data_IF_316236166846
#
_entry.id   IF_316236166846
#
_cell.length_a   1.000
_cell.length_b   1.000
_cell.length_c   1.000
_cell.angle_alpha   90.00
_cell.angle_beta   90.00
_cell.angle_gamma   90.00
#
_symmetry.space_group_name_H-M   'P 1'
#
loop_
_entity.id
_entity.type
_entity.pdbx_description
1 polymer ?
#
# COMPACT_ATOMS: atom_id res chain seq x y z
N UNK A 1 35.57 -4.56 -50.34
CA UNK A 1 33.94 -5.18 -50.51
C UNK A 1 33.61 -4.55 -51.99
N UNK A 2 32.85 -5.03 -52.56
CA UNK A 2 31.72 -4.56 -53.61
C UNK A 2 31.46 -3.34 -53.35
N UNK A 3 31.24 -2.03 -53.88
CA UNK A 3 30.12 -1.33 -53.50
C UNK A 3 29.24 -1.37 -53.29
N UNK A 4 27.97 -1.46 -52.22
CA UNK A 4 26.92 -1.90 -52.79
C UNK A 4 25.63 -1.39 -53.54
N UNK A 5 25.79 -0.41 -54.40
CA UNK A 5 25.56 -0.11 -55.78
C UNK A 5 26.10 -0.69 -56.79
N UNK A 6 26.83 -1.46 -56.58
CA UNK A 6 27.10 -2.31 -57.82
C UNK A 6 27.23 -4.41 -57.45
N UNK A 7 26.53 -4.27 -56.39
CA UNK A 7 25.91 -5.75 -56.14
C UNK A 7 24.63 -6.09 -56.46
N UNK A 8 24.59 -7.74 -56.89
CA UNK A 8 23.65 -8.09 -57.27
C UNK A 8 22.55 -8.23 -56.74
N UNK A 9 21.27 -7.83 -57.27
CA UNK A 9 20.16 -8.12 -56.34
C UNK A 9 19.87 -8.95 -55.39
N UNK A 10 20.32 -10.46 -55.76
CA UNK A 10 20.78 -11.55 -54.88
C UNK A 10 21.70 -11.73 -53.83
N UNK A 11 23.24 -11.14 -54.57
CA UNK A 11 23.70 -10.82 -53.18
C UNK A 11 23.65 -9.89 -52.36
N UNK A 12 22.47 -8.64 -52.21
CA UNK A 12 21.73 -7.84 -51.85
C UNK A 12 20.83 -8.41 -50.58
N UNK A 13 20.11 -9.18 -51.28
CA UNK A 13 19.40 -10.08 -50.51
C UNK A 13 19.61 -11.25 -49.40
N UNK A 14 20.87 -11.90 -49.75
CA UNK A 14 21.49 -12.30 -49.15
C UNK A 14 22.43 -11.91 -47.80
N UNK A 15 22.64 -10.81 -48.15
CA UNK A 15 23.68 -9.85 -47.19
C UNK A 15 22.96 -9.55 -45.78
N UNK A 16 21.08 -8.91 -46.40
CA UNK A 16 19.79 -8.24 -45.83
C UNK A 16 20.09 -9.37 -44.73
N UNK A 17 19.45 -10.98 -45.01
CA UNK A 17 19.52 -11.99 -44.16
C UNK A 17 20.03 -12.29 -43.38
N UNK A 18 21.07 -12.26 -43.69
CA UNK A 18 22.71 -12.64 -42.53
C UNK A 18 22.36 -11.60 -41.46
N UNK A 19 22.57 -10.56 -41.62
CA UNK A 19 22.01 -9.26 -41.09
C UNK A 19 20.81 -9.36 -40.22
N UNK A 20 19.87 -9.43 -40.34
CA UNK A 20 18.51 -9.67 -39.84
C UNK A 20 18.66 -11.12 -38.97
N UNK A 21 19.31 -12.23 -39.58
CA UNK A 21 19.74 -13.27 -38.92
C UNK A 21 20.75 -12.84 -37.37
N UNK A 22 21.82 -12.31 -37.95
CA UNK A 22 22.72 -11.72 -36.94
C UNK A 22 22.04 -10.73 -35.61
N UNK A 23 21.20 -9.87 -36.07
CA UNK A 23 20.43 -8.76 -35.27
C UNK A 23 19.51 -10.09 -34.65
N UNK A 24 18.51 -10.51 -34.89
CA UNK A 24 17.69 -11.37 -34.21
C UNK A 24 18.76 -12.21 -32.82
N UNK A 25 19.65 -12.60 -33.40
CA UNK A 25 20.09 -13.54 -32.42
C UNK A 25 21.16 -12.86 -31.19
N UNK A 26 21.38 -11.36 -31.78
CA UNK A 26 22.64 -10.74 -30.66
C UNK A 26 21.14 -10.26 -29.73
N UNK A 27 19.99 -9.71 -30.30
CA UNK A 27 19.28 -8.66 -29.08
C UNK A 27 17.96 -9.18 -29.78
N UNK A 28 18.04 -10.58 -29.75
CA UNK A 28 16.39 -11.28 -29.69
C UNK A 28 15.08 -9.96 -30.45
N UNK A 29 15.52 -9.10 -31.13
CA UNK A 29 14.87 -8.20 -31.50
C UNK A 29 14.87 -8.28 -33.48
N UNK A 30 13.77 -7.94 -34.07
CA UNK A 30 14.15 -8.36 -35.78
C UNK A 30 14.44 -6.51 -35.76
N UNK A 31 15.05 -5.93 -35.52
CA UNK A 31 15.46 -4.28 -35.13
C UNK A 31 15.57 -3.94 -33.92
N UNK A 32 16.77 -2.83 -33.85
CA UNK A 32 17.32 -1.97 -33.06
C UNK A 32 18.12 -0.52 -33.89
N UNK A 33 17.23 -0.01 -33.80
CA UNK A 33 18.37 1.92 -34.39
C UNK A 33 18.49 2.05 -33.50
N UNK A 34 19.44 2.64 -32.60
CA UNK A 34 19.80 3.78 -31.68
C UNK A 34 20.65 3.89 -32.46
N UNK A 35 20.50 5.70 -33.36
CA UNK A 35 21.73 6.86 -34.08
C UNK A 35 21.91 7.68 -33.09
N UNK A 36 23.18 7.71 -33.09
CA UNK A 36 23.65 9.42 -32.40
C UNK A 36 23.72 9.20 -30.83
N UNK A 37 24.33 10.29 -30.33
CA UNK A 37 24.85 10.39 -28.36
C UNK A 37 23.28 10.41 -27.94
N UNK A 38 23.58 9.41 -27.34
CA UNK A 38 22.40 9.68 -26.47
C UNK A 38 22.80 9.96 -25.00
N UNK A 39 22.46 11.25 -24.98
CA UNK A 39 22.74 12.03 -23.58
C UNK A 39 21.64 11.99 -22.85
N UNK A 40 21.29 11.33 -21.97
CA UNK A 40 20.32 11.54 -20.75
C UNK A 40 20.99 12.48 -19.97
N UNK A 41 19.89 13.97 -19.93
CA UNK A 41 19.96 15.59 -19.27
C UNK A 41 20.31 15.07 -17.45
N UNK A 42 21.02 15.80 -17.09
CA UNK A 42 21.73 15.74 -15.66
C UNK A 42 21.54 16.92 -15.18
N UNK A 43 20.40 17.31 -14.37
CA UNK A 43 20.32 18.81 -13.94
C UNK A 43 19.87 18.78 -12.00
N UNK A 44 20.76 19.70 -12.16
CA UNK A 44 20.60 20.21 -10.59
C UNK A 44 19.51 21.54 -10.49
N UNK A 45 18.57 21.62 -9.51
CA UNK A 45 18.38 22.92 -9.10
C UNK A 45 17.67 22.87 -7.55
N UNK A 46 17.35 24.00 -7.55
CA UNK A 46 17.65 24.36 -5.95
C UNK A 46 16.27 25.50 -5.94
N UNK A 47 16.04 25.45 -6.62
CA UNK A 47 14.12 26.64 -6.61
C UNK A 47 13.05 25.53 -7.58
N UNK A 48 11.87 25.95 -6.91
CA UNK A 48 10.71 24.88 -7.63
C UNK A 48 10.85 25.38 -9.12
N UNK A 49 10.84 24.25 -10.03
CA UNK A 49 10.91 23.84 -11.15
C UNK A 49 10.57 23.32 -12.05
N UNK A 50 9.71 23.56 -13.50
CA UNK A 50 8.95 23.23 -14.26
C UNK A 50 9.86 22.02 -14.89
N UNK A 51 9.77 20.89 -15.15
CA UNK A 51 10.29 19.65 -15.81
C UNK A 51 10.10 20.13 -17.34
N UNK A 52 10.86 19.61 -18.08
CA UNK A 52 10.77 19.94 -19.72
C UNK A 52 10.65 18.75 -20.40
N UNK A 53 10.05 17.93 -21.48
CA UNK A 53 10.59 16.81 -22.21
C UNK A 53 11.86 16.59 -22.40
N UNK A 54 12.89 17.49 -22.54
CA UNK A 54 14.08 16.74 -22.67
C UNK A 54 15.04 16.55 -21.68
N UNK A 55 14.66 16.53 -19.92
CA UNK A 55 14.91 15.91 -18.68
C UNK A 55 14.61 14.94 -18.63
N UNK A 56 15.78 14.27 -18.09
CA UNK A 56 15.70 12.98 -18.00
C UNK A 56 16.19 12.53 -16.77
N UNK A 57 16.77 13.51 -15.77
CA UNK A 57 17.39 13.13 -14.56
C UNK A 57 17.58 14.68 -13.65
N UNK A 58 16.76 15.01 -12.80
CA UNK A 58 16.71 16.19 -12.25
C UNK A 58 17.13 15.73 -10.83
N UNK A 59 18.20 16.55 -10.27
CA UNK A 59 18.91 16.65 -8.81
C UNK A 59 17.99 17.63 -8.18
N UNK A 60 17.34 17.77 -6.99
CA UNK A 60 16.14 18.90 -6.52
C UNK A 60 16.87 19.30 -5.34
N UNK A 61 17.25 19.70 -4.75
CA UNK A 61 17.53 20.51 -3.58
C UNK A 61 16.52 21.49 -2.57
N UNK A 62 17.07 21.58 -1.39
CA UNK A 62 15.90 22.43 -0.47
C UNK A 62 14.43 21.43 -0.44
N UNK A 63 14.03 22.50 -0.18
CA UNK A 63 12.95 22.06 0.31
C UNK A 63 11.32 22.74 -0.84
N UNK A 64 11.24 22.49 -2.12
CA UNK A 64 11.07 22.70 -3.08
C UNK A 64 9.91 21.61 -4.35
N UNK A 65 9.03 22.50 -5.11
CA UNK A 65 8.28 21.50 -6.32
C UNK A 65 8.69 21.26 -7.56
N UNK A 66 9.18 19.99 -8.13
CA UNK A 66 9.36 19.84 -9.34
C UNK A 66 7.63 19.66 -10.07
N UNK A 67 7.55 20.75 -10.72
CA UNK A 67 6.19 20.33 -11.69
C UNK A 67 6.61 19.93 -13.14
N UNK A 68 5.55 18.40 -13.39
CA UNK A 68 5.90 17.68 -14.28
C UNK A 68 5.52 18.51 -15.38
N UNK A 69 6.30 18.17 -17.00
CA UNK A 69 5.77 18.42 -18.12
C UNK A 69 4.12 17.56 -18.19
N UNK A 70 3.42 17.92 -19.51
CA UNK A 70 1.92 17.28 -19.25
C UNK A 70 2.41 15.82 -20.04
N UNK A 71 1.68 14.38 -19.47
CA UNK A 71 1.94 13.47 -19.39
C UNK A 71 1.10 13.38 -21.55
N UNK A 72 0.41 14.04 -21.92
CA UNK A 72 -0.33 14.10 -23.57
C UNK A 72 0.32 14.59 -23.98
N UNK A 73 0.83 13.03 -25.20
CA UNK A 73 1.68 13.71 -26.45
C UNK A 73 3.48 12.86 -25.72
N UNK A 74 3.40 12.61 -25.00
CA UNK A 74 4.55 12.30 -24.25
C UNK A 74 4.87 10.48 -23.54
N UNK A 75 4.13 9.63 -24.20
CA UNK A 75 3.96 8.49 -24.15
C UNK A 75 5.63 8.14 -24.12
N UNK A 76 5.90 7.17 -22.63
CA UNK A 76 6.97 6.18 -23.02
C UNK A 76 8.01 7.07 -21.98
N UNK A 77 8.32 8.03 -22.42
CA UNK A 77 8.92 8.96 -21.40
C UNK A 77 9.08 8.66 -20.12
N UNK A 78 10.47 8.71 -19.76
CA UNK A 78 11.16 8.74 -18.19
C UNK A 78 11.67 9.40 -17.91
N UNK A 79 10.92 10.19 -16.74
CA UNK A 79 12.01 11.29 -15.86
C UNK A 79 11.99 10.69 -14.58
N UNK A 80 13.76 11.05 -14.09
CA UNK A 80 14.02 10.58 -12.76
C UNK A 80 14.50 11.84 -12.26
N UNK A 81 13.84 12.12 -10.82
CA UNK A 81 13.83 13.06 -10.30
C UNK A 81 14.30 12.13 -8.20
N UNK A 82 15.23 13.14 -7.74
CA UNK A 82 16.10 12.38 -6.76
C UNK A 82 15.80 13.93 -5.96
N UNK A 83 15.76 13.68 -4.77
CA UNK A 83 15.91 14.56 -3.59
C UNK A 83 17.22 14.68 -3.01
N UNK A 84 18.38 15.76 -3.60
CA UNK A 84 19.73 15.77 -2.76
C UNK A 84 19.67 16.10 -1.91
N UNK A 85 18.80 17.03 -1.67
CA UNK A 85 18.71 18.40 -0.78
C UNK A 85 18.15 17.92 0.78
N UNK A 86 17.91 18.70 1.97
CA UNK A 86 17.45 18.17 3.08
C UNK A 86 16.36 18.46 3.74
N UNK A 87 15.49 18.94 3.13
CA UNK A 87 13.77 19.36 2.79
C UNK A 87 13.09 18.32 2.22
N UNK A 88 12.12 18.32 2.12
CA UNK A 88 10.97 17.62 1.25
C UNK A 88 10.56 17.90 0.12
N UNK A 89 11.02 16.99 -1.00
CA UNK A 89 10.72 18.05 -2.36
C UNK A 89 9.24 17.00 -3.06
N UNK A 90 8.52 18.10 -3.39
CA UNK A 90 7.26 18.00 -4.07
C UNK A 90 7.61 17.31 -5.02
N UNK A 91 7.20 16.29 -6.05
CA UNK A 91 6.69 16.38 -7.57
C UNK A 91 5.22 16.35 -7.82
N UNK A 92 4.99 17.39 -9.02
CA UNK A 92 3.22 17.70 -9.06
C UNK A 92 2.90 17.25 -10.79
N UNK A 93 1.82 16.75 -10.53
CA UNK A 93 1.35 16.02 -11.97
C UNK A 93 0.77 17.41 -12.90
N UNK A 94 0.70 17.63 -14.01
CA UNK A 94 1.01 18.73 -14.92
C UNK A 94 -1.15 18.84 -14.57
N UNK A 95 -1.50 19.81 -13.99
CA UNK A 95 -2.76 19.99 -13.79
C UNK A 95 -3.65 19.27 -13.34
N UNK A 96 -4.61 18.70 -14.00
CA UNK A 96 -4.93 17.27 -13.29
C UNK A 96 -4.55 15.91 -13.66
N UNK A 97 -3.17 15.48 -14.18
CA UNK A 97 -2.58 14.62 -14.48
C UNK A 97 -2.15 13.81 -13.19
N UNK A 98 -2.32 12.84 -12.70
CA UNK A 98 -2.15 12.17 -11.41
C UNK A 98 -1.24 11.58 -11.47
N UNK A 99 0.09 11.54 -10.48
CA UNK A 99 1.01 10.42 -10.31
C UNK A 99 0.73 9.18 -9.39
N UNK A 100 0.49 8.06 -9.89
CA UNK A 100 -0.06 6.67 -9.04
C UNK A 100 -1.66 6.91 -8.09
N UNK A 101 -2.34 8.14 -9.01
CA UNK A 101 -3.49 8.20 -8.48
C UNK A 101 -3.81 9.76 -7.21
N UNK A 102 -2.66 10.28 -7.23
CA UNK A 102 -2.55 11.54 -6.46
C UNK A 102 -1.82 12.48 -7.53
N UNK A 103 -2.31 13.53 -7.40
CA UNK A 103 -1.43 14.56 -8.03
C UNK A 103 -0.46 15.08 -7.64
N UNK A 104 0.28 14.74 -6.14
CA UNK A 104 1.46 15.15 -5.68
C UNK A 104 1.90 13.58 -4.87
N UNK A 105 3.40 13.73 -5.72
CA UNK A 105 4.27 12.92 -4.77
C UNK A 105 5.54 13.13 -4.10
N UNK A 106 5.83 13.27 -2.78
CA UNK A 106 6.16 13.48 -2.01
C UNK A 106 7.75 12.22 -1.88
N UNK A 107 9.04 13.33 -2.38
CA UNK A 107 10.50 12.59 -1.72
C UNK A 107 10.85 13.30 -0.55
N UNK A 108 11.17 12.68 0.47
CA UNK A 108 11.89 12.93 1.43
C UNK A 108 13.21 13.29 1.35
N UNK A 109 14.29 13.33 2.18
CA UNK A 109 15.58 13.59 1.77
C UNK A 109 16.27 12.38 0.90
N UNK A 110 17.59 12.03 0.14
CA UNK A 110 17.72 10.95 -0.25
C UNK A 110 17.11 10.18 -0.69
N UNK A 111 15.65 10.36 -0.75
CA UNK A 111 14.66 9.12 -1.89
C UNK A 111 14.61 9.80 -3.34
N UNK A 112 14.37 8.82 -4.30
CA UNK A 112 14.32 9.83 -5.70
C UNK A 112 13.40 8.36 -6.27
N UNK A 113 12.57 8.93 -7.58
CA UNK A 113 11.94 8.21 -8.35
C UNK A 113 11.97 7.86 -9.72
N UNK A 114 11.56 7.05 -10.41
CA UNK A 114 11.19 7.37 -11.80
C UNK A 114 9.82 7.30 -12.43
N UNK A 115 9.78 8.58 -12.87
CA UNK A 115 8.01 8.17 -13.27
C UNK A 115 8.14 7.86 -14.77
N UNK A 116 7.03 7.03 -15.15
CA UNK A 116 7.02 6.45 -16.50
C UNK A 116 5.20 7.18 -17.48
N UNK A 117 5.17 7.86 -17.75
CA UNK A 117 4.93 8.31 -18.77
C UNK A 117 3.60 7.38 -19.49
N UNK A 118 2.08 7.43 -19.31
CA UNK A 118 1.28 6.56 -20.40
C UNK A 118 1.06 7.13 -21.28
N UNK A 119 1.11 8.64 -21.85
CA UNK A 119 -0.08 9.57 -21.98
C UNK A 119 -0.98 10.20 -21.63
N UNK A 120 -1.36 9.73 -20.40
CA UNK A 120 -2.43 9.94 -19.96
C UNK A 120 -1.97 11.04 -18.30
N UNK A 121 -1.50 9.84 -17.76
CA UNK A 121 -0.44 9.77 -16.08
C UNK A 121 0.85 9.66 -16.16
N UNK A 122 1.07 9.53 -15.13
CA UNK A 122 2.36 9.37 -14.50
C UNK A 122 2.23 7.98 -13.73
N UNK A 123 3.02 7.20 -13.42
CA UNK A 123 3.49 5.91 -12.73
C UNK A 123 4.90 6.13 -12.30
N UNK A 124 5.45 5.56 -10.71
CA UNK A 124 6.13 5.70 -10.45
C UNK A 124 6.42 3.82 -10.10
N UNK A 125 8.00 4.12 -10.70
CA UNK A 125 8.74 2.97 -10.09
C UNK A 125 8.64 2.49 -8.59
N UNK A 126 8.84 3.79 -7.86
CA UNK A 126 8.60 3.32 -6.34
C UNK A 126 6.94 3.54 -6.02
N UNK A 127 6.80 2.10 -6.06
CA UNK A 127 5.81 1.20 -5.04
C UNK A 127 6.11 1.47 -3.67
N UNK A 128 6.40 2.08 -3.04
CA UNK A 128 6.11 1.95 -1.20
C UNK A 128 4.74 0.71 -1.29
N UNK A 129 4.53 -0.76 -0.58
CA UNK A 129 3.69 -0.76 -0.43
C UNK A 129 2.96 -0.24 0.42
N UNK A 130 2.04 0.39 0.41
CA UNK A 130 0.99 1.40 1.41
C UNK A 130 0.62 0.57 2.68
N UNK A 131 1.04 0.81 3.44
CA UNK A 131 0.65 0.26 5.06
C UNK A 131 -0.99 -0.29 4.53
N UNK A 132 -1.33 -1.24 4.37
CA UNK A 132 -2.99 -1.88 3.96
C UNK A 132 -3.51 -2.33 5.24
N UNK A 133 -4.60 -2.00 6.05
CA UNK A 133 -5.51 -2.23 7.07
C UNK A 133 -6.32 -1.91 7.62
N UNK A 134 -7.25 -2.33 8.41
CA UNK A 134 -7.86 -1.56 9.29
C UNK A 134 -7.79 -1.64 10.78
N UNK A 135 -8.26 -0.40 11.77
CA UNK A 135 -8.39 -0.68 12.82
C UNK A 135 -9.96 0.74 13.06
N UNK A 136 -10.61 -0.44 14.05
CA UNK A 136 -11.88 0.36 14.75
C UNK A 136 -11.66 0.40 16.16
N UNK A 137 -12.97 0.75 16.37
CA UNK A 137 -12.73 1.17 17.77
C UNK A 137 -14.47 1.64 18.11
N UNK A 138 -15.08 1.82 19.48
CA UNK A 138 -16.11 2.21 19.68
C UNK A 138 -16.35 3.95 20.41
N UNK A 139 -17.50 4.62 20.36
CA UNK A 139 -17.41 5.85 20.76
C UNK A 139 -18.11 5.67 22.36
N UNK A 140 -18.49 4.52 22.57
CA UNK A 140 -19.44 4.31 23.80
C UNK A 140 -18.92 2.82 24.42
N UNK A 141 -19.43 2.95 25.47
CA UNK A 141 -19.17 1.60 26.35
C UNK A 141 -19.85 0.47 25.67
N UNK A 142 -19.30 -0.53 25.56
CA UNK A 142 -19.82 -1.77 25.26
C UNK A 142 -20.35 -2.90 26.36
N UNK A 143 -21.58 -3.36 26.23
CA UNK A 143 -22.09 -4.10 27.32
C UNK A 143 -21.51 -5.43 27.20
N UNK A 144 -21.53 -6.52 28.08
CA UNK A 144 -21.37 -7.54 28.04
C UNK A 144 -21.64 -8.78 28.88
N UNK A 145 -22.90 -9.33 28.48
CA UNK A 145 -23.69 -10.15 28.87
C UNK A 145 -22.96 -11.07 29.77
N UNK A 146 -23.48 -11.56 31.44
CA UNK A 146 -22.79 -12.47 32.02
C UNK A 146 -23.07 -13.86 31.64
N UNK A 147 -22.29 -14.36 31.81
CA UNK A 147 -21.68 -15.58 31.48
C UNK A 147 -22.27 -16.32 29.94
N UNK A 148 -21.78 -14.96 29.12
CA UNK A 148 -22.22 -15.01 27.46
C UNK A 148 -20.94 -14.44 26.72
N UNK A 149 -20.65 -15.28 25.70
CA UNK A 149 -19.82 -14.47 24.59
C UNK A 149 -20.37 -13.55 23.79
N UNK A 150 -20.07 -12.58 23.79
CA UNK A 150 -20.42 -11.25 23.15
C UNK A 150 -19.52 -11.01 22.17
N UNK A 151 -20.20 -11.16 21.15
CA UNK A 151 -19.68 -10.15 19.49
C UNK A 151 -19.55 -8.61 19.41
N UNK A 152 -18.70 -8.46 19.96
CA UNK A 152 -18.46 -6.58 19.75
C UNK A 152 -18.65 -6.08 18.43
N UNK A 153 -19.74 -5.07 18.45
CA UNK A 153 -19.95 -4.20 17.10
C UNK A 153 -18.83 -2.56 17.54
N UNK A 154 -18.23 -2.13 16.10
CA UNK A 154 -17.62 -1.18 15.92
C UNK A 154 -18.20 0.23 15.52
N UNK A 155 -18.43 1.66 15.86
CA UNK A 155 -19.02 2.84 15.18
C UNK A 155 -18.14 3.30 14.48
N UNK A 156 -16.78 3.26 15.14
CA UNK A 156 -15.68 4.28 14.49
C UNK A 156 -14.99 3.57 13.60
N UNK A 157 -14.06 4.23 12.85
CA UNK A 157 -13.21 3.90 12.24
C UNK A 157 -11.94 5.07 12.56
N UNK A 158 -10.62 4.43 13.01
CA UNK A 158 -9.48 5.44 13.19
C UNK A 158 -8.33 5.37 11.61
N UNK A 159 -8.50 4.76 10.60
CA UNK A 159 -8.87 3.84 9.53
C UNK A 159 -8.96 2.91 8.85
N UNK A 160 -9.23 2.66 7.69
CA UNK A 160 -9.56 2.07 6.49
C UNK A 160 -8.95 1.92 5.12
N UNK A 161 -7.90 1.03 4.64
CA UNK A 161 -7.55 1.93 3.49
C UNK A 161 -8.61 0.68 2.46
N UNK A 162 -8.98 -0.14 2.87
CA UNK A 162 -8.95 -1.28 1.52
C UNK A 162 -10.85 -1.92 2.05
N UNK A 163 -11.50 -1.24 2.39
CA UNK A 163 -12.83 -1.23 2.53
C UNK A 163 -12.91 -2.70 3.84
N UNK A 164 -12.24 -3.04 4.13
CA UNK A 164 -12.79 -3.76 5.38
C UNK A 164 -13.62 -4.39 6.49
N UNK A 165 -14.05 -2.86 6.73
CA UNK A 165 -15.03 -2.70 7.69
C UNK A 165 -16.08 -1.73 7.08
N UNK A 166 -17.61 -1.62 7.83
CA UNK A 166 -18.11 -0.42 7.84
C UNK A 166 -19.21 -0.32 8.95
N UNK A 167 -19.01 0.37 9.32
CA UNK A 167 -19.88 1.52 10.38
C UNK A 167 -21.35 1.17 10.21
N UNK A 168 -21.85 0.75 9.36
CA UNK A 168 -23.47 0.67 9.07
C UNK A 168 -23.26 -0.83 8.18
N UNK A 169 -22.91 -1.81 7.90
CA UNK A 169 -23.31 -2.54 7.29
C UNK A 169 -22.79 -4.25 8.02
N UNK A 170 -21.09 -3.80 8.03
CA UNK A 170 -20.27 -4.53 8.81
C UNK A 170 -19.88 -4.42 10.19
N UNK A 171 -20.36 -4.09 10.98
CA UNK A 171 -20.01 -2.61 12.45
C UNK A 171 -19.68 -4.23 13.23
N UNK A 172 -19.57 -5.55 13.22
CA UNK A 172 -19.31 -6.66 14.00
C UNK A 172 -17.53 -7.39 13.68
N UNK A 173 -16.89 -7.05 12.15
CA UNK A 173 -16.37 -7.74 11.30
C UNK A 173 -15.11 -6.91 11.09
N UNK A 174 -14.22 -7.44 10.70
CA UNK A 174 -12.93 -6.93 9.90
C UNK A 174 -12.88 -8.04 8.93
N UNK A 175 -13.42 -7.79 7.51
CA UNK A 175 -13.41 -8.62 6.62
C UNK A 175 -11.84 -8.49 5.68
N UNK A 176 -11.71 -9.77 5.09
CA UNK A 176 -10.18 -9.99 4.35
C UNK A 176 -10.53 -9.61 3.05
N UNK A 177 -9.60 -8.24 2.07
CA UNK A 177 -10.08 -8.07 0.81
C UNK A 177 -9.67 -8.94 -0.07
N UNK A 178 -10.00 -9.10 -1.07
CA UNK A 178 -10.10 -9.96 -2.19
C UNK A 178 -8.45 -10.13 -2.38
N UNK A 179 -7.66 -11.56 -3.29
CA UNK A 179 -6.32 -11.14 -2.93
C UNK A 179 -5.21 -11.13 -1.91
N UNK A 180 -5.86 -11.47 -0.83
CA UNK A 180 -5.09 -10.77 0.43
C UNK A 180 -4.82 -12.33 0.72
N UNK A 181 -3.61 -12.64 1.16
CA UNK A 181 -3.47 -14.69 1.75
C UNK A 181 -2.88 -14.81 3.01
N UNK A 182 -2.50 -13.59 3.72
CA UNK A 182 -2.02 -13.42 4.75
C UNK A 182 -2.47 -12.11 5.65
N UNK A 183 -2.60 -12.29 6.80
CA UNK A 183 -2.97 -11.17 7.87
C UNK A 183 -2.14 -11.24 9.35
N UNK A 184 -2.13 -10.25 9.86
CA UNK A 184 -2.04 -10.12 11.27
C UNK A 184 -3.26 -9.15 12.19
N UNK A 185 -3.54 -9.47 13.04
CA UNK A 185 -4.73 -9.09 14.12
C UNK A 185 -4.23 -8.97 15.48
N UNK A 186 -4.93 -7.80 15.65
CA UNK A 186 -4.69 -7.69 17.35
C UNK A 186 -6.40 -6.89 17.87
N UNK A 187 -6.46 -7.64 18.64
CA UNK A 187 -8.02 -7.39 19.61
C UNK A 187 -7.30 -6.45 21.14
N UNK A 188 -8.33 -5.30 21.48
CA UNK A 188 -7.82 -4.55 22.58
C UNK A 188 -8.89 -4.55 23.40
N UNK A 189 -9.16 -4.69 24.64
CA UNK A 189 -10.39 -4.18 25.49
C UNK A 189 -9.62 -4.18 27.11
N UNK A 190 -10.53 -2.64 27.46
CA UNK A 190 -10.51 -2.22 29.09
C UNK A 190 -11.82 -2.81 29.62
N UNK A 191 -11.60 -3.68 30.29
CA UNK A 191 -12.48 -4.35 31.40
C UNK A 191 -12.59 -2.55 32.60
N UNK A 192 -14.11 -2.52 32.58
CA UNK A 192 -14.62 -1.62 34.13
C UNK A 192 -13.76 -2.14 35.52
N UNK A 193 -13.27 -0.58 36.00
CA UNK A 193 -13.32 -2.02 37.98
C UNK A 193 -14.81 -2.50 38.45
N UNK A 194 -13.93 -2.90 39.39
CA UNK A 194 -14.68 -3.86 40.23
C UNK A 194 -15.06 -4.98 39.82
N UNK A 195 -14.62 -5.71 38.91
CA UNK A 195 -15.30 -6.67 38.42
C UNK A 195 -14.44 -7.87 38.48
N UNK A 196 -14.66 -8.61 39.34
CA UNK A 196 -13.99 -10.05 39.59
C UNK A 196 -14.13 -11.46 38.91
N UNK A 197 -13.32 -12.26 39.02
CA UNK A 197 -13.48 -13.78 38.36
C UNK A 197 -12.68 -13.28 36.67
N UNK A 198 -13.11 -14.52 35.82
CA UNK A 198 -12.47 -14.79 34.42
C UNK A 198 -12.96 -13.76 33.36
N UNK A 199 -12.15 -13.16 32.99
CA UNK A 199 -12.27 -12.00 31.73
C UNK A 199 -11.72 -12.85 30.67
N UNK A 200 -12.37 -12.71 29.46
CA UNK A 200 -11.59 -13.42 27.97
C UNK A 200 -11.85 -12.40 27.26
N UNK A 201 -10.87 -12.00 26.07
CA UNK A 201 -10.98 -11.62 24.54
C UNK A 201 -10.70 -13.01 23.75
N UNK A 202 -11.42 -12.68 22.22
CA UNK A 202 -11.22 -14.07 21.05
C UNK A 202 -11.31 -13.23 20.03
N UNK A 203 -10.38 -13.79 19.08
CA UNK A 203 -10.67 -13.46 17.77
C UNK A 203 -11.15 -14.75 17.39
N UNK A 204 -12.67 -14.48 16.78
CA UNK A 204 -13.02 -15.62 15.80
C UNK A 204 -13.27 -15.43 14.56
N UNK A 205 -12.95 -16.44 13.69
CA UNK A 205 -12.80 -16.40 12.27
C UNK A 205 -14.30 -16.98 12.22
N UNK A 206 -14.98 -16.24 10.61
CA UNK A 206 -16.00 -16.77 10.08
C UNK A 206 -17.30 -17.38 10.85
N UNK A 207 -17.37 -16.21 11.88
CA UNK A 207 -18.90 -16.96 12.70
C UNK A 207 -18.59 -17.52 13.98
N UNK A 208 -17.59 -18.49 13.73
CA UNK A 208 -17.68 -20.28 14.07
C UNK A 208 -16.33 -20.19 14.65
N UNK A 209 -15.15 -20.14 14.59
CA UNK A 209 -13.90 -20.58 14.51
C UNK A 209 -13.54 -19.98 15.43
N UNK A 210 -13.17 -19.77 16.56
CA UNK A 210 -12.12 -19.25 17.82
C UNK A 210 -11.01 -19.67 17.29
N UNK A 211 -10.10 -18.65 17.01
CA UNK A 211 -8.34 -18.77 16.59
C UNK A 211 -7.75 -18.73 17.54
N UNK A 212 -7.74 -17.03 18.59
CA UNK A 212 -6.86 -16.70 19.36
C UNK A 212 -7.39 -16.36 20.40
N UNK A 213 -7.03 -16.91 21.77
CA UNK A 213 -7.51 -16.42 22.68
C UNK A 213 -6.92 -15.95 23.88
N UNK A 214 -6.75 -14.57 24.52
CA UNK A 214 -6.31 -14.18 25.87
C UNK A 214 -7.18 -14.24 27.41
N UNK A 215 -6.75 -14.64 28.53
CA UNK A 215 -7.71 -15.25 29.61
C UNK A 215 -7.08 -14.19 30.48
N UNK A 216 -7.44 -13.64 31.41
CA UNK A 216 -7.10 -12.87 32.87
C UNK A 216 -8.13 -12.89 33.77
N UNK A 217 -7.34 -13.09 34.93
CA UNK A 217 -8.18 -13.61 36.34
C UNK A 217 -7.99 -12.01 36.90
N UNK A 218 -9.33 -11.53 37.63
CA UNK A 218 -9.01 -10.75 37.97
C UNK A 218 -9.49 -9.97 39.53
N UNK A 219 -8.26 -9.31 40.56
CA UNK A 219 -8.47 -9.56 41.83
C UNK A 219 -8.67 -8.18 42.36
N UNK A 220 -9.45 -7.12 42.12
CA UNK A 220 -10.13 -5.79 42.30
C UNK A 220 -9.18 -4.66 43.05
N UNK A 221 -8.99 -3.23 41.97
CA UNK A 221 -9.92 -2.51 42.29
C UNK A 221 -9.96 -1.12 41.27
N UNK A 222 -8.64 -1.75 39.88
CA UNK A 222 -8.63 -1.15 38.95
C UNK A 222 -8.91 -1.42 37.84
N UNK A 223 -9.59 -0.39 36.46
CA UNK A 223 -9.80 -0.98 34.85
C UNK A 223 -8.35 -2.25 34.08
N UNK A 224 -8.71 -3.00 33.71
CA UNK A 224 -7.98 -3.77 33.36
C UNK A 224 -8.01 -4.40 31.81
N UNK A 225 -6.79 -3.75 31.11
CA UNK A 225 -6.41 -4.16 29.76
C UNK A 225 -6.37 -5.87 29.28
N UNK A 226 -6.97 -6.14 28.52
CA UNK A 226 -6.88 -7.49 28.30
C UNK A 226 -6.78 -7.45 26.23
N UNK A 227 -5.51 -7.96 26.01
CA UNK A 227 -5.11 -7.97 24.86
C UNK A 227 -5.18 -9.10 24.24
N UNK A 228 -5.31 -9.27 22.84
CA UNK A 228 -4.88 -10.43 21.73
C UNK A 228 -4.34 -9.85 21.11
N UNK A 229 -3.71 -11.18 20.27
CA UNK A 229 -2.73 -10.84 19.04
C UNK A 229 -2.52 -12.20 18.33
N UNK A 230 -2.52 -12.18 16.70
CA UNK A 230 -1.99 -13.23 16.46
C UNK A 230 -0.71 -13.58 15.75
N UNK A 231 0.04 -14.39 15.45
CA UNK A 231 1.20 -14.02 14.37
C UNK A 231 0.36 -14.27 13.01
N UNK A 232 1.48 -13.46 12.00
CA UNK A 232 1.23 -13.88 10.79
C UNK A 232 -0.08 -15.08 10.50
N UNK A 233 -0.82 -15.02 10.07
CA UNK A 233 -2.23 -15.87 10.23
C UNK A 233 -2.70 -16.06 8.40
N UNK A 234 -2.74 -17.18 8.12
CA UNK A 234 -3.08 -17.82 6.87
C UNK A 234 -4.56 -17.18 6.27
N UNK A 235 -5.18 -16.90 5.15
CA UNK A 235 -6.31 -16.43 4.92
C UNK A 235 -6.62 -16.76 3.62
N UNK A 236 -8.33 -16.60 3.56
CA UNK A 236 -8.48 -16.82 2.00
C UNK A 236 -9.79 -15.27 1.77
N UNK A 237 -8.70 -14.21 0.94
CA UNK A 237 -9.49 -13.02 0.71
C UNK A 237 -10.65 -13.22 -0.25
N UNK A 238 -11.69 -12.22 0.05
CA UNK A 238 -12.63 -11.95 -0.39
C UNK A 238 -13.65 -13.34 0.45
N UNK A 239 -13.43 -14.23 1.58
CA UNK A 239 -14.42 -14.82 2.04
C UNK A 239 -14.07 -14.56 3.37
N UNK A 240 -12.82 -14.53 3.85
CA UNK A 240 -12.60 -14.58 5.25
C UNK A 240 -12.68 -13.53 5.77
N UNK A 241 -13.41 -13.57 7.01
CA UNK A 241 -13.49 -12.14 8.05
C UNK A 241 -13.10 -12.65 9.72
N UNK A 242 -12.93 -11.49 10.25
CA UNK A 242 -12.54 -12.25 12.21
C UNK A 242 -13.75 -11.21 12.74
N UNK A 243 -13.53 -11.60 13.98
CA UNK A 243 -14.25 -10.91 14.99
C UNK A 243 -13.80 -10.72 16.20
N UNK A 244 -14.30 -9.52 17.22
CA UNK A 244 -13.48 -9.85 18.30
C UNK A 244 -14.84 -9.93 19.85
N UNK A 245 -14.62 -11.27 20.50
CA UNK A 245 -15.61 -11.65 21.57
C UNK A 245 -15.23 -11.04 22.60
N UNK A 246 -15.81 -10.79 23.53
CA UNK A 246 -15.52 -11.24 24.94
C UNK A 246 -16.24 -11.62 25.74
N UNK A 247 -15.80 -12.26 27.20
CA UNK A 247 -16.41 -12.95 28.08
C UNK A 247 -16.33 -12.66 29.27
N UNK A 248 -16.80 -13.08 29.99
CA UNK A 248 -16.84 -12.63 31.53
C UNK A 248 -17.61 -13.34 32.45
N UNK A 249 -17.29 -13.83 33.76
CA UNK A 249 -17.99 -14.94 34.47
C UNK A 249 -18.60 -13.32 36.02
N UNK A 250 -17.92 -12.75 35.71
CA UNK A 250 -18.61 -12.05 36.78
C UNK A 250 -19.86 -12.01 37.02
N UNK A 251 -20.49 -11.63 38.30
CA UNK A 251 -21.91 -11.82 38.90
C UNK A 251 -22.90 -11.51 38.05
N UNK A 252 -22.91 -10.58 37.74
CA UNK A 252 -24.03 -9.57 36.72
C UNK A 252 -23.27 -9.03 35.33
N UNK A 253 -23.89 -8.48 34.44
CA UNK A 253 -23.99 -8.06 33.23
C UNK A 253 -22.93 -6.62 33.85
N UNK A 254 -21.59 -6.72 32.62
CA UNK A 254 -21.00 -5.20 33.25
C UNK A 254 -20.67 -4.79 31.68
N UNK A 255 -19.86 -3.66 31.62
CA UNK A 255 -19.52 -3.20 30.21
C UNK A 255 -17.59 -3.02 30.26
N UNK A 256 -17.46 -2.58 29.28
CA UNK A 256 -16.30 -2.24 28.76
C UNK A 256 -16.18 -0.81 28.93
N UNK A 257 -14.58 -0.61 29.11
CA UNK A 257 -14.29 1.01 29.03
C UNK A 257 -14.31 1.67 27.45
N UNK A 258 -14.32 2.86 26.93
CA UNK A 258 -14.38 3.37 25.67
C UNK A 258 -13.13 3.00 25.12
N UNK A 259 -12.09 2.09 25.09
CA UNK A 259 -11.01 1.76 24.81
C UNK A 259 -11.04 0.37 23.98
N UNK A 260 -11.93 0.06 23.39
CA UNK A 260 -12.12 -0.66 22.48
C UNK A 260 -11.39 -0.75 21.74
N UNK A 261 -10.17 -1.43 20.69
CA UNK A 261 -9.65 -1.63 19.86
C UNK A 261 -9.74 -3.21 19.25
N UNK A 262 -9.98 -2.85 17.48
CA UNK A 262 -9.75 -3.81 16.70
C UNK A 262 -9.22 -3.92 15.34
N UNK A 263 -7.85 -4.80 14.98
CA UNK A 263 -7.08 -3.89 13.65
C UNK A 263 -6.73 -5.29 13.07
N UNK A 264 -7.01 -5.14 11.47
CA UNK A 264 -6.18 -5.93 10.83
C UNK A 264 -5.49 -5.32 9.95
N UNK A 265 -3.81 -5.88 9.88
CA UNK A 265 -2.78 -5.73 8.99
C UNK A 265 -2.64 -6.87 8.07
N UNK A 266 -2.49 -6.24 6.71
CA UNK A 266 -2.81 -7.30 5.62
C UNK A 266 -0.95 -7.35 5.58
N UNK A 267 -0.76 -8.66 5.49
CA UNK A 267 0.39 -8.68 5.37
C UNK A 267 0.84 -9.50 3.70
N UNK A 268 1.92 -9.20 3.17
CA UNK A 268 2.33 -9.32 1.70
C UNK A 268 3.53 -9.59 1.53
#
# INVERSE_FOLDING_TARGET
>A
TTPLENCSPAELNDATRELKSCLKATFGVDHVTATGKHKFSLLTKSATYTATVGDSIILMEGSNTVQLYAASGNSGKLTTIINIGTGEILVDGNASEEIDGSITLALHPNEGVTLHCDASNWYSNRKKPAFRGAMVTNSAALTVTYNTVVVLSFDTESYDTDGIHSTATLTTRLSVPTGVSKVRLYGDVVWISGVTNERVVYIRKNGTTTIFRSVVGVTTTTQQENSVQSPVYPVTGGTDYFELLTFHTHSATTNLATSVTFAMEIIE
#
